data_IF_070349072678
#
_entry.id   IF_070349072678
#
_cell.length_a   1.000
_cell.length_b   1.000
_cell.length_c   1.000
_cell.angle_alpha   90.00
_cell.angle_beta   90.00
_cell.angle_gamma   90.00
#
_symmetry.space_group_name_H-M   'P 1'
#
loop_
_entity.id
_entity.type
_entity.pdbx_description
1 polymer ?
#
# COMPACT_ATOMS: atom_id res chain seq x y z
N UNK A 1 39.29 -1.66 -65.37
CA UNK A 1 38.50 -3.26 -65.16
C UNK A 1 38.84 -3.81 -63.89
N UNK A 2 37.58 -4.27 -63.06
CA UNK A 2 37.60 -4.88 -61.89
C UNK A 2 36.17 -4.85 -61.42
N UNK A 3 35.75 -6.39 -61.39
CA UNK A 3 34.16 -6.26 -61.32
C UNK A 3 33.59 -5.99 -60.00
N UNK A 4 32.07 -5.74 -60.24
CA UNK A 4 31.21 -5.26 -59.06
C UNK A 4 30.94 -6.34 -58.80
N UNK A 5 31.01 -6.82 -56.94
CA UNK A 5 30.47 -8.16 -56.15
C UNK A 5 29.55 -7.11 -55.51
N UNK A 6 27.27 -6.60 -55.65
CA UNK A 6 27.16 -6.16 -54.96
C UNK A 6 27.01 -7.50 -53.71
N UNK A 7 26.65 -7.53 -52.00
CA UNK A 7 26.01 -7.81 -51.72
C UNK A 7 25.83 -7.22 -50.43
N UNK A 8 23.98 -6.70 -51.08
CA UNK A 8 23.21 -6.67 -49.78
C UNK A 8 22.61 -7.54 -49.09
N UNK A 9 21.79 -7.10 -47.71
CA UNK A 9 22.31 -7.05 -46.73
C UNK A 9 22.29 -7.64 -45.49
N UNK A 10 22.55 -8.05 -44.79
CA UNK A 10 22.05 -9.15 -43.53
C UNK A 10 22.00 -8.39 -42.27
N UNK A 11 21.14 -7.35 -42.04
CA UNK A 11 20.80 -6.58 -41.21
C UNK A 11 18.97 -6.75 -41.05
N UNK A 12 18.93 -6.71 -39.71
CA UNK A 12 17.61 -7.26 -39.20
C UNK A 12 17.23 -8.18 -38.87
N UNK A 13 17.62 -9.21 -37.89
CA UNK A 13 16.68 -9.73 -36.92
C UNK A 13 17.38 -10.30 -35.81
N UNK A 14 17.88 -8.96 -34.58
CA UNK A 14 17.34 -9.53 -33.58
C UNK A 14 17.60 -8.17 -32.32
N UNK A 15 16.23 -7.61 -31.98
CA UNK A 15 15.89 -7.26 -30.88
C UNK A 15 14.20 -7.55 -30.74
N UNK A 16 14.12 -9.00 -30.58
CA UNK A 16 13.02 -9.22 -29.62
C UNK A 16 12.73 -10.41 -29.19
N UNK A 17 13.81 -10.29 -28.13
CA UNK A 17 14.19 -11.07 -26.96
C UNK A 17 13.48 -10.67 -25.44
N UNK A 18 13.23 -9.64 -25.47
CA UNK A 18 13.51 -8.49 -23.95
C UNK A 18 11.87 -8.03 -23.58
N UNK A 19 10.65 -8.14 -23.93
CA UNK A 19 9.07 -7.78 -23.93
C UNK A 19 8.57 -8.54 -22.81
N UNK A 20 8.99 -9.78 -22.65
CA UNK A 20 7.42 -10.93 -22.51
C UNK A 20 7.27 -10.87 -20.68
N UNK A 21 8.33 -10.34 -19.83
CA UNK A 21 8.63 -11.11 -18.70
C UNK A 21 7.85 -10.21 -17.49
N UNK A 22 7.22 -8.79 -18.36
CA UNK A 22 6.54 -7.98 -16.76
C UNK A 22 4.85 -8.08 -17.11
N UNK A 23 4.07 -8.69 -17.49
CA UNK A 23 2.70 -8.90 -17.11
C UNK A 23 1.78 -9.78 -15.99
N UNK A 24 2.37 -9.76 -15.12
CA UNK A 24 1.69 -10.86 -14.11
C UNK A 24 1.71 -10.31 -12.54
N UNK A 25 2.06 -9.16 -12.77
CA UNK A 25 1.85 -8.38 -10.99
C UNK A 25 0.31 -8.50 -10.96
N UNK A 26 0.26 -9.22 -9.49
CA UNK A 26 -1.10 -9.22 -9.00
C UNK A 26 -2.14 -8.07 -9.13
N UNK A 27 -3.24 -7.89 -9.31
CA UNK A 27 -3.97 -6.61 -9.35
C UNK A 27 -3.76 -5.64 -7.66
N UNK A 28 -3.64 -4.59 -7.36
CA UNK A 28 -3.95 -3.86 -6.37
C UNK A 28 -5.57 -4.07 -5.85
N UNK A 29 -5.27 -5.12 -4.55
CA UNK A 29 -6.79 -4.52 -3.83
C UNK A 29 -7.03 -3.66 -3.37
N UNK A 30 -8.69 -3.37 -3.56
CA UNK A 30 -9.25 -2.52 -3.06
C UNK A 30 -10.16 -2.56 -1.81
N UNK A 31 -10.15 -1.52 -0.84
CA UNK A 31 -10.29 -2.03 0.42
C UNK A 31 -11.95 -2.44 0.61
N UNK A 32 -12.74 -2.05 -0.28
CA UNK A 32 -14.23 -2.95 0.16
C UNK A 32 -13.85 -4.72 -0.07
N UNK A 33 -12.61 -5.10 -0.81
CA UNK A 33 -12.07 -6.49 -1.10
C UNK A 33 -11.71 -7.22 -0.29
N UNK A 34 -10.88 -6.33 1.31
CA UNK A 34 -10.36 -6.94 1.48
C UNK A 34 -11.65 -6.45 3.01
N UNK A 35 -12.79 -5.45 3.06
CA UNK A 35 -13.07 -5.21 4.48
C UNK A 35 -14.27 -6.71 4.08
N UNK A 36 -14.32 -7.56 2.82
CA UNK A 36 -15.54 -8.52 2.74
C UNK A 36 -15.17 -9.73 3.93
N UNK A 37 -14.10 -9.64 4.07
CA UNK A 37 -13.46 -10.66 5.09
C UNK A 37 -13.26 -9.86 6.76
N UNK A 38 -12.25 -8.61 6.43
CA UNK A 38 -12.06 -8.65 7.80
C UNK A 38 -12.10 -7.62 8.82
N UNK A 39 -13.70 -7.30 8.14
CA UNK A 39 -14.79 -6.51 8.86
C UNK A 39 -15.77 -5.89 7.77
N UNK A 40 -16.60 -5.99 7.86
CA UNK A 40 -17.88 -5.93 6.88
C UNK A 40 -18.08 -4.09 6.81
N UNK A 41 -17.44 -3.35 7.69
CA UNK A 41 -17.57 -2.02 7.51
C UNK A 41 -16.35 -1.24 8.36
N UNK A 42 -15.50 -0.46 7.74
CA UNK A 42 -14.54 0.16 8.40
C UNK A 42 -14.54 0.25 9.57
N UNK A 43 -15.79 1.30 10.07
CA UNK A 43 -16.54 1.74 11.64
C UNK A 43 -16.44 0.44 12.60
N UNK A 44 -16.57 -0.86 12.09
CA UNK A 44 -16.52 -1.99 12.93
C UNK A 44 -14.83 -2.33 12.86
N UNK A 45 -14.21 -2.56 12.35
CA UNK A 45 -13.10 -2.01 12.65
C UNK A 45 -12.07 -1.34 13.09
N UNK A 46 -12.42 0.12 13.63
CA UNK A 46 -12.12 1.21 13.94
C UNK A 46 -12.49 0.68 15.52
N UNK A 47 -13.66 -0.06 15.90
CA UNK A 47 -14.44 -0.49 17.15
C UNK A 47 -13.92 -1.68 17.91
N UNK A 48 -13.23 -2.51 16.42
CA UNK A 48 -12.50 -3.91 17.53
C UNK A 48 -11.10 -3.51 17.69
N UNK A 49 -10.86 -2.12 17.68
CA UNK A 49 -9.52 -1.45 18.79
C UNK A 49 -8.33 -2.30 18.73
N UNK A 50 -7.65 -2.85 17.68
CA UNK A 50 -6.47 -3.55 17.24
C UNK A 50 -5.24 -3.18 17.61
N UNK A 51 -4.34 -3.24 18.35
CA UNK A 51 -3.08 -2.26 19.08
C UNK A 51 -2.27 -2.88 18.19
N UNK A 52 -1.49 -1.81 17.89
CA UNK A 52 -0.26 -1.77 17.08
C UNK A 52 0.57 -1.14 18.19
N UNK A 53 2.35 -2.21 18.53
CA UNK A 53 2.86 -0.56 18.70
C UNK A 53 3.63 0.55 18.16
N UNK A 54 3.64 1.47 18.96
CA UNK A 54 4.38 2.53 18.22
C UNK A 54 4.90 3.10 19.70
N UNK A 55 6.44 4.28 19.24
CA UNK A 55 7.38 4.52 20.16
C UNK A 55 6.30 5.51 21.63
N UNK A 56 4.79 6.12 20.89
CA UNK A 56 4.09 6.81 22.04
C UNK A 56 3.33 5.44 22.94
N UNK A 57 3.24 4.61 22.55
CA UNK A 57 2.69 3.24 23.25
C UNK A 57 2.04 2.66 22.65
N UNK A 58 0.83 1.63 22.40
CA UNK A 58 0.15 0.86 21.69
C UNK A 58 -0.89 1.91 20.99
N UNK A 59 -1.58 1.81 20.00
CA UNK A 59 -2.48 2.33 19.31
C UNK A 59 -3.06 1.85 18.62
N UNK A 60 -4.47 2.23 17.97
CA UNK A 60 -5.42 1.56 17.44
C UNK A 60 -5.09 2.12 15.70
N UNK A 61 -4.11 1.58 14.79
CA UNK A 61 -4.06 2.48 13.47
C UNK A 61 -5.52 2.38 12.95
N UNK A 62 -6.64 1.44 13.27
CA UNK A 62 -7.29 2.13 12.12
C UNK A 62 -8.27 2.90 12.34
N UNK A 63 -7.79 3.91 11.46
CA UNK A 63 -8.68 5.56 11.94
C UNK A 63 -8.62 6.27 10.38
N UNK A 64 -9.83 6.88 10.85
CA UNK A 64 -10.77 7.89 9.55
C UNK A 64 -9.29 8.94 9.59
N UNK A 65 -8.90 9.17 7.94
CA UNK A 65 -8.07 10.51 8.05
C UNK A 65 -8.78 11.69 6.62
N UNK A 66 -8.94 12.70 7.33
CA UNK A 66 -8.75 13.28 8.71
C UNK A 66 -9.55 12.73 9.80
N UNK A 67 -8.52 13.14 11.00
CA UNK A 67 -9.66 11.83 12.53
C UNK A 67 -10.49 12.81 12.57
N UNK A 68 -10.68 13.74 12.73
CA UNK A 68 -11.48 14.75 13.02
C UNK A 68 -12.89 14.63 12.17
N UNK A 69 -13.10 13.97 11.66
CA UNK A 69 -14.08 13.36 11.04
C UNK A 69 -14.59 14.61 9.13
N UNK A 70 -13.53 14.88 8.76
CA UNK A 70 -13.78 16.10 7.95
C UNK A 70 -14.99 15.71 7.00
N UNK A 71 -15.28 16.40 6.30
CA UNK A 71 -16.50 15.82 5.10
C UNK A 71 -16.20 14.57 3.84
N UNK A 72 -14.45 14.48 3.97
CA UNK A 72 -13.99 13.25 3.26
C UNK A 72 -13.47 12.56 4.38
N UNK A 73 -14.32 11.87 5.13
CA UNK A 73 -14.05 10.72 5.86
C UNK A 73 -13.01 9.40 4.82
N UNK A 74 -12.33 9.85 4.31
CA UNK A 74 -11.11 9.17 3.35
C UNK A 74 -10.73 8.29 4.44
N UNK A 75 -10.67 6.92 4.22
CA UNK A 75 -9.83 5.55 4.71
C UNK A 75 -8.72 6.18 3.46
N UNK A 76 -7.35 5.48 3.75
CA UNK A 76 -6.36 4.68 3.27
C UNK A 76 -6.83 3.34 2.69
N UNK A 77 -6.80 3.37 1.69
CA UNK A 77 -6.86 1.53 1.27
C UNK A 77 -5.85 1.07 1.83
N UNK A 78 -6.38 -0.35 2.53
CA UNK A 78 -5.42 -1.07 2.84
C UNK A 78 -4.16 -1.83 3.03
N UNK A 79 -3.71 -1.73 1.47
CA UNK A 79 -2.58 -2.31 0.97
C UNK A 79 -1.55 -1.15 1.11
N UNK A 80 -1.96 0.33 1.21
CA UNK A 80 -1.27 1.55 1.87
C UNK A 80 -0.29 1.11 3.53
N UNK A 81 -0.63 0.43 4.28
CA UNK A 81 -0.14 -0.19 5.18
C UNK A 81 -0.06 -1.70 5.37
N UNK A 82 -0.73 -2.50 4.48
CA UNK A 82 -0.83 -3.75 4.91
C UNK A 82 -0.13 -4.29 3.27
N UNK A 83 0.21 -5.42 3.05
CA UNK A 83 0.77 -6.54 2.16
C UNK A 83 -0.65 -7.30 2.10
N UNK A 84 -1.37 -7.37 0.79
CA UNK A 84 -2.06 -7.89 0.24
C UNK A 84 -1.70 -9.85 -0.34
N UNK A 85 -2.48 -10.13 0.70
CA UNK A 85 -2.69 -11.88 0.73
C UNK A 85 -2.78 -12.52 -0.32
N UNK A 86 -2.88 -13.96 -0.97
CA UNK A 86 -3.47 -14.42 -1.90
C UNK A 86 -4.81 -14.85 -1.35
N UNK A 87 -5.66 -15.28 -2.06
CA UNK A 87 -7.24 -15.58 -1.76
C UNK A 87 -7.41 -17.37 -2.27
N UNK A 88 -7.41 -18.32 -1.10
CA UNK A 88 -7.68 -18.18 -0.08
C UNK A 88 -6.42 -17.92 0.59
N UNK A 89 -6.23 -17.33 1.57
CA UNK A 89 -4.95 -17.73 2.74
C UNK A 89 -4.36 -18.77 2.78
N UNK A 90 -2.97 -18.79 2.73
CA UNK A 90 -2.16 -20.18 2.60
C UNK A 90 -2.20 -20.39 3.92
N UNK A 91 -1.86 -22.20 4.28
CA UNK A 91 -2.63 -22.25 5.80
C UNK A 91 -1.45 -21.47 6.70
N UNK A 92 -1.60 -21.22 8.11
CA UNK A 92 -0.73 -20.58 9.09
C UNK A 92 -0.40 -19.04 8.44
N UNK A 93 -0.75 -18.54 7.73
CA UNK A 93 -0.61 -17.47 6.94
C UNK A 93 -0.91 -16.32 8.56
N UNK A 94 0.17 -15.08 8.85
CA UNK A 94 0.05 -14.34 9.81
C UNK A 94 0.40 -13.03 8.88
N UNK A 95 -0.75 -12.21 9.27
CA UNK A 95 -0.62 -11.16 8.86
C UNK A 95 0.42 -10.13 9.80
N UNK A 96 1.79 -9.88 9.15
CA UNK A 96 3.08 -9.37 10.14
C UNK A 96 3.64 -8.14 9.02
N UNK A 97 2.99 -7.80 8.24
CA UNK A 97 3.27 -6.98 7.10
C UNK A 97 2.89 -5.49 7.57
N UNK A 98 1.39 -5.11 8.76
CA UNK A 98 1.51 -3.59 8.66
C UNK A 98 2.38 -2.36 9.38
N UNK A 99 2.17 -1.61 8.70
CA UNK A 99 3.47 -0.54 9.45
C UNK A 99 2.73 1.00 9.12
N UNK A 100 3.54 1.67 10.36
CA UNK A 100 2.71 2.50 10.83
C UNK A 100 3.06 4.13 9.79
N UNK A 101 4.05 3.75 9.05
CA UNK A 101 4.88 4.89 8.50
C UNK A 101 3.99 5.39 7.53
N UNK A 102 2.62 5.06 7.07
CA UNK A 102 1.68 6.15 6.06
C UNK A 102 1.23 7.02 7.73
N UNK A 103 1.04 6.92 8.60
CA UNK A 103 1.07 7.77 9.75
C UNK A 103 1.57 8.85 10.00
N UNK A 104 3.09 8.55 9.78
CA UNK A 104 3.98 9.48 9.74
C UNK A 104 4.42 10.61 9.05
N UNK A 105 3.84 10.74 7.59
CA UNK A 105 3.62 11.74 6.77
C UNK A 105 2.68 13.13 7.87
N UNK A 106 1.95 13.02 8.28
CA UNK A 106 1.75 13.74 9.48
C UNK A 106 2.10 14.01 11.16
N UNK A 107 2.26 12.73 11.30
CA UNK A 107 3.03 12.84 12.37
C UNK A 107 4.59 13.24 12.62
N UNK A 108 5.10 14.07 12.05
CA UNK A 108 6.56 14.66 11.41
C UNK A 108 7.75 14.27 13.11
N UNK A 109 6.91 14.10 14.32
CA UNK A 109 7.92 13.31 15.25
C UNK A 109 8.03 12.63 15.68
N UNK A 110 7.26 11.30 14.65
CA UNK A 110 7.07 9.78 14.93
C UNK A 110 6.36 9.53 16.20
N UNK A 111 5.50 10.74 16.79
CA UNK A 111 4.87 10.38 17.62
C UNK A 111 3.45 10.42 17.00
N UNK A 112 2.25 9.09 17.41
CA UNK A 112 0.91 9.36 17.37
C UNK A 112 0.19 10.30 18.28
N UNK A 113 0.92 11.11 18.78
CA UNK A 113 0.24 12.47 20.14
C UNK A 113 -0.87 13.40 18.89
N UNK A 114 -1.94 13.66 19.54
CA UNK A 114 -2.68 14.90 19.32
C UNK A 114 -1.75 16.05 19.12
N UNK A 115 -1.56 16.94 18.09
CA UNK A 115 -0.94 18.24 17.76
C UNK A 115 -0.92 19.46 18.65
N UNK A 116 -1.92 19.18 19.50
CA UNK A 116 -2.31 20.51 20.45
C UNK A 116 -1.47 19.84 22.30
N UNK A 117 -1.00 18.14 21.71
CA UNK A 117 -0.01 18.29 23.25
C UNK A 117 0.87 18.82 22.93
N UNK A 118 1.69 19.25 21.66
CA UNK A 118 3.20 20.33 21.30
C UNK A 118 2.76 21.72 20.93
N UNK A 119 1.56 21.93 20.26
CA UNK A 119 1.76 22.95 19.42
C UNK A 119 0.14 23.89 20.00
N UNK A 120 -0.31 23.43 20.90
CA UNK A 120 -1.74 24.23 21.38
C UNK A 120 -2.97 23.67 20.69
N UNK A 121 -4.02 24.37 20.90
CA UNK A 121 -5.92 23.85 20.45
C UNK A 121 -6.47 24.28 18.80
N UNK A 122 -4.86 25.21 18.45
CA UNK A 122 -5.50 26.25 17.27
C UNK A 122 -4.54 25.15 16.03
N UNK A 123 -4.34 24.35 16.42
CA UNK A 123 -3.59 23.62 15.22
C UNK A 123 -4.11 21.83 15.28
#
# INVERSE_FOLDING_TARGET
>A
MKTIKVILPALLSFFLAGAVFAQNAPEAMKKEQCLACHGPTFDELIKKNVQAQSDSGPVNPHVWIPHAGGPEKAATECIDCHAQHSIPPKPGYKDTSASLEPCYACHHNYQLKKCSSCHGDKN
#
